data_IF_342909712139
#
_entry.id   IF_342909712139
#
_cell.length_a   1.000
_cell.length_b   1.000
_cell.length_c   1.000
_cell.angle_alpha   90.00
_cell.angle_beta   90.00
_cell.angle_gamma   90.00
#
_symmetry.space_group_name_H-M   'P 1'
#
loop_
_entity.id
_entity.type
_entity.pdbx_description
1 polymer ?
#
# COMPACT_ATOMS: atom_id res chain seq x y z
N UNK A 1 23.99 12.43 -19.42
CA UNK A 1 22.79 13.04 -19.66
C UNK A 1 22.36 11.59 -18.72
N UNK A 2 22.34 11.09 -17.46
CA UNK A 2 21.68 9.91 -17.20
C UNK A 2 20.59 9.43 -17.58
N UNK A 3 20.64 8.12 -18.26
CA UNK A 3 19.27 7.61 -18.57
C UNK A 3 18.81 6.14 -17.49
N UNK A 4 17.29 6.15 -17.38
CA UNK A 4 17.03 5.02 -16.95
C UNK A 4 16.14 4.11 -17.57
N UNK A 5 15.95 3.15 -17.72
CA UNK A 5 15.06 1.72 -17.97
C UNK A 5 13.77 1.95 -17.67
N UNK A 6 13.49 2.05 -16.45
CA UNK A 6 11.93 2.41 -15.65
C UNK A 6 12.12 3.92 -15.08
N UNK A 7 11.29 4.38 -14.93
CA UNK A 7 10.42 6.10 -13.97
C UNK A 7 9.64 5.31 -13.45
N UNK A 8 9.33 5.27 -12.24
CA UNK A 8 8.56 5.04 -11.36
C UNK A 8 7.75 6.33 -10.68
N UNK A 9 6.68 6.55 -10.99
CA UNK A 9 6.10 7.90 -10.22
C UNK A 9 5.35 7.70 -8.62
N UNK A 10 6.27 7.96 -7.91
CA UNK A 10 5.54 7.58 -6.30
C UNK A 10 6.16 6.69 -5.64
N UNK A 11 6.59 6.56 -4.28
CA UNK A 11 7.22 5.18 -3.81
C UNK A 11 6.26 4.99 -2.58
N UNK A 12 4.75 5.32 -3.15
CA UNK A 12 3.82 4.11 -2.04
C UNK A 12 4.37 2.68 -2.20
N UNK A 13 3.14 1.86 -1.91
CA UNK A 13 2.99 0.32 -1.71
C UNK A 13 3.24 -0.08 -2.97
N UNK A 14 2.66 0.04 -4.47
CA UNK A 14 2.85 -0.16 -5.54
C UNK A 14 3.80 -0.31 -5.99
N UNK A 15 4.84 1.26 -5.77
CA UNK A 15 5.89 1.70 -6.58
C UNK A 15 6.95 0.56 -5.79
N UNK A 16 6.92 0.54 -4.52
CA UNK A 16 8.07 0.03 -3.54
C UNK A 16 8.10 -1.29 -4.03
N UNK A 17 7.24 -1.40 -4.24
CA UNK A 17 6.94 -3.13 -5.25
C UNK A 17 7.38 -3.22 -6.56
N UNK A 18 7.63 -2.69 -7.04
CA UNK A 18 7.79 -2.53 -8.62
C UNK A 18 8.86 -1.86 -8.81
N UNK A 19 9.61 -1.40 -7.68
CA UNK A 19 10.90 -0.75 -7.93
C UNK A 19 12.14 -1.74 -7.32
N UNK A 20 11.38 -3.13 -5.95
CA UNK A 20 11.87 -4.19 -6.11
C UNK A 20 12.03 -5.25 -6.80
N UNK A 21 10.44 -5.42 -7.54
CA UNK A 21 10.71 -6.63 -8.52
C UNK A 21 11.28 -6.44 -9.68
N UNK A 22 11.56 -4.79 -10.08
CA UNK A 22 12.08 -4.70 -11.22
C UNK A 22 14.06 -4.50 -10.87
N UNK A 23 13.97 -4.37 -10.09
CA UNK A 23 15.49 -4.32 -9.52
C UNK A 23 16.25 -5.39 -8.71
N UNK A 24 15.47 -6.78 -9.01
CA UNK A 24 15.89 -8.29 -8.85
C UNK A 24 16.80 -8.63 -9.41
N UNK A 25 17.06 -8.48 -10.25
CA UNK A 25 18.01 -9.04 -11.32
C UNK A 25 19.38 -7.94 -11.84
N UNK A 26 19.19 -6.87 -11.30
CA UNK A 26 20.12 -5.80 -11.38
C UNK A 26 20.51 -5.43 -12.80
N UNK A 27 20.01 -5.64 -13.82
CA UNK A 27 19.74 -5.56 -15.26
C UNK A 27 19.03 -4.34 -15.78
N UNK A 28 18.41 -3.60 -14.81
CA UNK A 28 17.61 -2.40 -14.95
C UNK A 28 18.10 -1.43 -13.81
N UNK A 29 18.21 0.03 -14.73
CA UNK A 29 18.51 1.36 -14.10
C UNK A 29 16.89 1.83 -13.94
N UNK A 30 16.75 1.38 -12.15
CA UNK A 30 15.40 2.38 -11.72
C UNK A 30 15.22 4.00 -10.97
N UNK A 31 14.51 4.48 -11.52
CA UNK A 31 14.43 6.02 -10.86
C UNK A 31 13.01 5.61 -10.17
N UNK A 32 12.64 6.07 -9.39
CA UNK A 32 11.92 6.07 -7.92
C UNK A 32 11.70 7.45 -7.74
N UNK A 33 10.79 8.14 -8.47
CA UNK A 33 10.16 9.43 -7.98
C UNK A 33 9.48 9.81 -6.60
N UNK A 34 9.77 10.58 -5.54
CA UNK A 34 8.49 10.54 -4.53
C UNK A 34 8.44 11.75 -4.20
N UNK A 35 7.02 12.74 -3.99
CA UNK A 35 6.89 14.03 -3.80
C UNK A 35 7.30 14.04 -2.24
N UNK A 36 6.95 13.23 -1.08
CA UNK A 36 7.14 13.44 0.01
C UNK A 36 8.66 13.41 0.60
N UNK A 37 9.07 13.31 1.62
CA UNK A 37 10.37 12.54 2.66
C UNK A 37 10.31 11.42 2.79
N UNK A 38 11.73 10.79 3.29
CA UNK A 38 11.95 9.79 3.61
C UNK A 38 10.98 9.62 5.17
N UNK A 39 10.56 8.47 5.27
CA UNK A 39 9.54 7.61 6.30
C UNK A 39 10.74 8.08 7.58
N UNK A 40 11.33 8.78 8.12
CA UNK A 40 12.34 9.08 9.21
C UNK A 40 11.32 9.60 10.27
N UNK A 41 9.98 10.12 10.13
CA UNK A 41 9.79 10.83 11.32
C UNK A 41 8.91 9.81 12.38
N UNK A 42 9.59 9.51 13.38
CA UNK A 42 8.95 8.94 14.93
C UNK A 42 7.65 8.26 14.53
N UNK A 43 6.56 9.31 14.66
CA UNK A 43 5.30 9.10 14.11
C UNK A 43 4.93 7.84 13.16
N UNK A 44 5.54 7.66 12.29
CA UNK A 44 5.32 6.43 11.64
C UNK A 44 5.66 4.97 11.94
N UNK A 45 6.73 5.50 12.80
CA UNK A 45 7.05 3.68 13.44
C UNK A 45 6.50 3.65 14.80
N UNK A 46 5.59 4.58 15.42
CA UNK A 46 4.68 4.56 16.28
C UNK A 46 3.58 4.23 15.96
N UNK A 47 2.52 2.72 16.73
CA UNK A 47 1.35 2.50 16.08
C UNK A 47 0.41 3.40 16.75
N UNK A 48 0.45 4.48 18.05
CA UNK A 48 -0.17 4.93 18.48
C UNK A 48 -0.09 6.49 17.84
N UNK A 49 1.30 6.49 17.07
CA UNK A 49 1.01 7.60 16.26
C UNK A 49 0.35 8.06 15.13
N UNK A 50 -0.58 6.79 14.66
CA UNK A 50 -1.42 7.12 13.51
C UNK A 50 -1.69 8.29 13.27
N UNK A 51 -2.29 9.25 14.60
CA UNK A 51 -3.15 10.17 14.59
C UNK A 51 -2.63 11.40 14.36
N UNK A 52 -1.11 11.29 14.93
CA UNK A 52 -0.29 12.46 14.25
C UNK A 52 0.13 12.43 13.41
N UNK A 53 0.32 11.60 12.85
CA UNK A 53 1.07 11.07 10.91
C UNK A 53 0.10 11.96 10.09
N UNK A 54 -1.96 11.56 10.24
CA UNK A 54 -2.58 12.37 9.76
C UNK A 54 -2.57 13.67 9.38
N UNK A 55 -2.35 13.81 10.82
CA UNK A 55 -2.15 15.51 10.77
C UNK A 55 -0.86 16.60 10.13
N UNK A 56 0.10 15.53 10.07
CA UNK A 56 1.40 16.44 9.59
C UNK A 56 1.33 16.59 8.00
N UNK A 57 1.51 18.07 7.67
CA UNK A 57 1.42 18.15 6.42
C UNK A 57 2.67 17.49 5.27
N UNK A 58 3.52 17.72 6.38
CA UNK A 58 5.16 17.56 5.82
C UNK A 58 4.87 15.73 4.97
N UNK A 59 4.08 15.25 6.05
CA UNK A 59 4.00 13.32 5.32
C UNK A 59 2.59 13.38 5.03
N UNK A 60 1.68 14.05 4.57
CA UNK A 60 0.56 13.90 4.09
C UNK A 60 -0.49 14.99 3.45
N UNK A 61 -0.78 14.31 2.01
CA UNK A 61 -1.24 15.46 1.13
C UNK A 61 -2.48 16.76 1.89
N UNK A 62 -3.07 16.06 3.34
CA UNK A 62 -4.13 16.82 3.70
C UNK A 62 -5.22 16.99 2.73
N UNK A 63 -5.95 15.96 1.79
CA UNK A 63 -7.26 15.92 1.18
C UNK A 63 -8.22 16.10 2.09
N UNK A 64 -9.24 16.62 0.97
CA UNK A 64 -10.59 16.82 1.72
C UNK A 64 -11.79 16.05 0.83
N UNK A 65 -12.46 15.84 1.43
CA UNK A 65 -13.42 15.81 -0.05
C UNK A 65 -14.45 17.30 -0.03
N UNK A 66 -15.37 17.67 -1.10
CA UNK A 66 -16.16 18.67 -1.53
C UNK A 66 -17.32 18.44 -0.48
N UNK A 67 -18.03 19.51 -0.13
CA UNK A 67 -18.55 19.00 1.01
C UNK A 67 -20.20 18.10 0.64
N UNK A 68 -20.78 17.10 1.10
CA UNK A 68 -21.57 15.88 1.47
C UNK A 68 -22.79 16.73 1.32
N UNK A 69 -23.71 16.79 1.11
CA UNK A 69 -25.49 17.44 1.70
C UNK A 69 -25.32 16.27 2.72
N UNK A 70 -25.40 15.06 2.06
CA UNK A 70 -25.95 13.73 2.94
C UNK A 70 -25.55 13.51 4.44
N UNK A 71 -24.34 14.42 4.61
CA UNK A 71 -23.42 14.47 5.65
C UNK A 71 -23.63 16.00 6.68
N UNK A 72 -24.63 16.62 6.22
CA UNK A 72 -25.29 17.75 6.94
C UNK A 72 -23.87 19.04 6.33
N UNK A 73 -23.56 18.48 5.05
CA UNK A 73 -22.17 19.80 4.60
C UNK A 73 -21.10 19.75 5.23
N UNK A 74 -21.01 18.59 5.46
CA UNK A 74 -19.48 18.43 6.01
C UNK A 74 -18.23 17.72 4.76
N UNK A 75 -17.20 18.49 4.99
CA UNK A 75 -16.31 17.76 4.37
C UNK A 75 -15.38 16.92 5.02
N UNK A 76 -15.11 15.65 4.31
CA UNK A 76 -14.48 14.42 5.24
C UNK A 76 -13.01 14.08 4.70
N UNK A 77 -12.29 14.57 5.77
CA UNK A 77 -10.62 14.28 6.00
C UNK A 77 -10.64 13.05 4.78
N UNK A 78 -9.40 13.45 3.71
CA UNK A 78 -8.98 12.49 3.11
C UNK A 78 -7.31 11.99 3.01
N UNK A 79 -7.37 11.15 4.53
CA UNK A 79 -5.60 11.55 4.47
C UNK A 79 -4.48 10.47 3.45
N UNK A 80 -3.76 10.65 2.65
CA UNK A 80 -3.16 10.32 1.14
C UNK A 80 -1.42 10.63 1.89
N UNK A 81 -0.81 9.61 2.18
CA UNK A 81 0.40 9.87 2.67
C UNK A 81 1.09 10.76 1.36
N UNK A 82 2.15 11.18 1.65
CA UNK A 82 3.17 12.07 0.80
C UNK A 82 4.62 11.85 1.26
N UNK A 83 4.95 10.49 1.78
CA UNK A 83 6.31 10.38 2.31
C UNK A 83 6.49 8.78 1.33
N UNK A 84 8.02 8.05 1.62
CA UNK A 84 8.42 7.00 1.18
C UNK A 84 7.48 5.72 2.04
N UNK A 85 7.02 4.84 0.87
CA UNK A 85 6.21 3.90 1.56
C UNK A 85 4.26 4.19 1.71
N UNK A 86 4.13 5.90 1.21
CA UNK A 86 2.68 6.21 0.83
C UNK A 86 2.08 6.31 1.73
N UNK A 87 0.66 5.68 1.89
CA UNK A 87 -0.24 5.44 2.52
C UNK A 87 -0.14 4.67 3.11
N UNK A 88 0.91 3.62 3.01
CA UNK A 88 1.48 2.60 3.80
C UNK A 88 2.10 2.84 5.46
N UNK A 89 2.78 4.00 4.87
CA UNK A 89 3.99 4.52 6.31
C UNK A 89 2.84 5.54 7.25
N UNK A 90 1.49 5.66 7.07
CA UNK A 90 0.40 6.10 7.62
C UNK A 90 -0.74 5.95 7.85
N UNK A 91 -1.25 4.31 7.52
CA UNK A 91 -1.92 4.39 7.60
C UNK A 91 -2.95 3.51 9.46
N UNK A 92 -3.50 2.63 9.55
CA UNK A 92 -3.73 2.39 10.80
C UNK A 92 -3.65 0.94 10.41
N UNK A 93 -3.01 0.59 9.98
CA UNK A 93 -1.78 -0.80 9.95
C UNK A 93 -3.18 -1.95 9.95
N UNK A 94 -4.46 -1.83 9.32
CA UNK A 94 -5.43 -2.89 8.92
C UNK A 94 -4.52 -3.60 8.44
N UNK A 95 -4.35 -4.91 8.37
CA UNK A 95 -4.18 -6.15 6.83
C UNK A 95 -6.17 -6.70 6.48
N UNK A 96 -5.58 -5.82 5.41
CA UNK A 96 -7.22 -7.12 4.71
C UNK A 96 -7.49 -7.07 3.52
N UNK A 97 -7.56 -8.48 3.09
CA UNK A 97 -7.55 -8.63 1.60
C UNK A 97 -9.25 -8.66 1.04
N UNK A 98 -10.01 -7.83 -0.31
CA UNK A 98 -10.84 -8.36 -0.88
C UNK A 98 -11.50 -9.57 -0.44
N UNK A 99 -13.10 -9.16 -0.49
CA UNK A 99 -13.49 -10.16 -0.82
C UNK A 99 -13.58 -11.42 -1.98
N UNK A 100 -13.12 -12.56 -2.49
CA UNK A 100 -12.65 -13.48 -3.02
C UNK A 100 -14.07 -12.58 -4.44
N UNK A 101 -15.04 -12.81 -4.36
CA UNK A 101 -16.28 -12.48 -5.23
C UNK A 101 -16.05 -11.21 -5.80
N UNK A 102 -15.45 -10.23 -5.00
CA UNK A 102 -14.93 -9.01 -6.15
C UNK A 102 -13.93 -9.47 -7.29
N UNK A 103 -12.94 -10.00 -6.79
CA UNK A 103 -11.88 -10.51 -7.73
C UNK A 103 -12.19 -11.66 -9.34
N UNK A 104 -13.41 -12.29 -8.20
CA UNK A 104 -14.11 -13.38 -9.70
C UNK A 104 -15.01 -12.42 -10.31
N UNK A 105 -15.30 -11.03 -10.17
CA UNK A 105 -16.38 -9.95 -10.80
C UNK A 105 -15.44 -9.38 -11.89
N UNK A 106 -13.94 -9.14 -11.19
CA UNK A 106 -13.18 -8.34 -12.39
C UNK A 106 -12.83 -9.60 -13.24
N UNK A 107 -12.74 -10.62 -12.96
CA UNK A 107 -12.96 -11.49 -14.25
C UNK A 107 -13.95 -11.80 -14.86
N UNK A 108 -15.54 -11.91 -14.01
CA UNK A 108 -16.43 -12.20 -15.08
C UNK A 108 -16.93 -11.46 -15.33
N UNK A 109 -17.12 -10.00 -14.87
CA UNK A 109 -18.03 -8.74 -15.62
C UNK A 109 -17.25 -7.93 -16.22
N UNK A 110 -15.93 -7.74 -15.93
CA UNK A 110 -14.98 -7.12 -16.59
C UNK A 110 -13.17 -7.42 -17.65
N UNK A 111 -13.97 -8.82 -17.92
CA UNK A 111 -12.98 -9.70 -18.81
C UNK A 111 -11.75 -9.47 -18.35
N UNK A 112 -11.21 -9.29 -17.11
CA UNK A 112 -9.97 -9.44 -16.78
C UNK A 112 -9.62 -10.75 -16.22
N UNK A 113 -8.97 -12.02 -17.10
CA UNK A 113 -8.73 -13.30 -17.66
C UNK A 113 -8.41 -13.55 -16.04
N UNK A 114 -6.82 -12.87 -15.63
CA UNK A 114 -5.93 -13.51 -14.85
C UNK A 114 -6.79 -12.64 -13.41
N UNK A 115 -7.10 -12.41 -13.00
CA UNK A 115 -7.81 -11.69 -11.70
C UNK A 115 -8.84 -12.27 -10.83
N UNK A 116 -9.34 -13.46 -10.82
CA UNK A 116 -9.93 -13.91 -10.22
C UNK A 116 -9.18 -13.99 -8.87
N UNK A 117 -9.78 -14.29 -7.52
CA UNK A 117 -9.13 -14.26 -6.05
C UNK A 117 -8.16 -16.01 -6.03
N UNK A 118 -8.26 -16.73 -6.64
CA UNK A 118 -7.20 -18.09 -6.97
C UNK A 118 -6.20 -17.48 -7.75
N UNK A 119 -6.30 -16.92 -8.46
CA UNK A 119 -5.83 -16.04 -9.24
C UNK A 119 -4.30 -14.80 -9.06
N UNK A 120 -5.05 -14.31 -7.68
CA UNK A 120 -4.25 -13.38 -7.24
C UNK A 120 -3.82 -13.75 -5.79
N UNK A 121 -4.33 -14.77 -5.47
CA UNK A 121 -3.82 -15.76 -3.89
C UNK A 121 -2.47 -15.39 -3.82
N UNK A 122 -1.94 -16.40 -5.08
CA UNK A 122 -0.42 -16.63 -4.81
C UNK A 122 0.38 -15.35 -4.56
N UNK A 123 0.42 -14.03 -5.52
CA UNK A 123 0.88 -12.75 -5.10
C UNK A 123 0.59 -12.41 -3.75
N UNK A 124 -0.97 -12.22 -3.03
CA UNK A 124 -1.09 -12.13 -1.61
C UNK A 124 0.10 -12.73 -0.56
N UNK A 125 0.06 -13.87 -1.11
CA UNK A 125 1.03 -15.29 -0.24
C UNK A 125 2.48 -14.74 -0.04
N UNK A 126 2.92 -14.64 -1.51
CA UNK A 126 4.38 -14.44 -1.84
C UNK A 126 4.76 -13.10 -0.77
N UNK A 127 3.71 -11.51 -0.61
CA UNK A 127 3.97 -10.87 -0.06
C UNK A 127 3.85 -10.79 1.14
N UNK A 128 3.49 -11.82 2.11
CA UNK A 128 2.85 -11.84 2.99
C UNK A 128 3.62 -12.33 3.96
N UNK A 129 4.17 -12.47 5.23
CA UNK A 129 4.89 -13.05 6.24
C UNK A 129 3.85 -13.00 7.42
N UNK A 130 3.00 -14.01 8.13
CA UNK A 130 2.39 -14.23 8.78
C UNK A 130 2.78 -14.69 10.31
N UNK A 131 2.29 -13.82 11.09
CA UNK A 131 3.50 -14.53 12.56
C UNK A 131 2.54 -16.16 13.01
N UNK A 132 1.46 -16.16 11.92
CA UNK A 132 0.57 -17.56 12.49
C UNK A 132 1.51 -18.49 11.46
N UNK A 133 2.41 -18.49 10.39
CA UNK A 133 2.84 -19.35 9.63
C UNK A 133 1.87 -18.94 8.73
N UNK A 134 2.69 -20.17 7.46
CA UNK A 134 2.18 -20.32 6.06
C UNK A 134 1.51 -21.54 6.55
N UNK A 135 0.17 -20.91 5.60
CA UNK A 135 -1.48 -21.82 5.53
C UNK A 135 -2.43 -21.74 4.24
N UNK A 136 -3.01 -22.59 3.51
CA UNK A 136 -3.78 -22.41 2.42
C UNK A 136 -4.20 -20.78 2.19
N UNK A 137 -4.38 -20.01 3.00
CA UNK A 137 -4.77 -18.46 2.61
C UNK A 137 -4.01 -17.57 3.11
N UNK A 138 -2.55 -17.62 3.89
CA UNK A 138 -1.37 -16.90 4.40
C UNK A 138 -0.40 -17.41 3.70
N UNK A 139 1.15 -16.13 3.18
CA UNK A 139 2.20 -16.62 3.38
C UNK A 139 3.18 -16.73 4.61
N UNK A 140 4.25 -16.93 4.58
CA UNK A 140 4.94 -17.13 5.79
C UNK A 140 6.06 -16.57 5.55
N UNK A 141 6.61 -15.79 4.23
CA UNK A 141 7.88 -15.40 4.23
C UNK A 141 8.30 -14.14 3.51
N UNK A 142 6.93 -13.50 3.00
CA UNK A 142 7.10 -12.51 2.05
C UNK A 142 7.52 -11.50 3.33
N UNK A 143 7.49 -10.42 2.55
CA UNK A 143 8.32 -9.13 2.95
C UNK A 143 7.58 -7.89 4.14
N UNK A 144 6.32 -8.62 3.74
CA UNK A 144 5.15 -7.86 4.56
C UNK A 144 5.12 -8.54 5.72
N UNK A 145 5.31 -7.69 6.89
CA UNK A 145 4.84 -8.50 8.38
C UNK A 145 3.45 -8.28 8.42
N UNK A 146 2.73 -9.58 9.28
CA UNK A 146 1.49 -9.15 9.55
C UNK A 146 1.47 -9.86 10.71
N UNK A 147 0.96 -9.64 11.68
CA UNK A 147 0.76 -9.87 13.22
C UNK A 147 -0.57 -9.73 13.40
N UNK A 148 -1.10 -10.64 14.22
CA UNK A 148 -2.23 -11.07 15.22
C UNK A 148 -2.31 -9.77 16.15
N UNK A 149 -3.13 -8.86 16.01
CA UNK A 149 -3.38 -7.70 17.16
C UNK A 149 -3.47 -8.51 18.19
N UNK A 150 -2.46 -8.36 19.86
CA UNK A 150 -2.88 -8.43 21.03
C UNK A 150 -3.63 -7.38 21.63
N UNK A 151 -4.86 -7.60 22.30
CA UNK A 151 -5.54 -7.10 23.20
C UNK A 151 -5.79 -7.27 24.29
#
# INVERSE_FOLDING_TARGET
MESYDYVIVGAGSAGCVLANKLGEDKKHKILVLEAGPMDYNLMIHIPAGVYKAYRNPKINWNYSTENEPELFDRNVPMPRGKVVGGSSSINSMVYMRGHPLDYDRWQSECGLKDWSYDQCLPYFKEGENSDRGEDEWRGGSGNLGVTKGSF
#
